data_IF_155995280032
#
_entry.id   IF_155995280032
#
_cell.length_a   1.000
_cell.length_b   1.000
_cell.length_c   1.000
_cell.angle_alpha   90.00
_cell.angle_beta   90.00
_cell.angle_gamma   90.00
#
_symmetry.space_group_name_H-M   'P 1'
#
loop_
_entity.id
_entity.type
_entity.pdbx_description
1 polymer ?
#
# COMPACT_ATOMS: atom_id res chain seq x y z
N UNK A 1 -7.83 10.67 6.86
CA UNK A 1 -7.06 10.04 5.74
C UNK A 1 -6.33 9.08 6.39
N UNK A 2 -5.22 8.81 7.23
CA UNK A 2 -4.16 8.26 8.39
C UNK A 2 -5.45 7.22 8.83
N UNK A 3 -6.50 7.79 9.49
CA UNK A 3 -7.31 6.65 10.23
C UNK A 3 -8.35 6.22 9.32
N UNK A 4 -8.76 6.58 8.48
CA UNK A 4 -9.68 6.54 7.45
C UNK A 4 -9.07 5.45 7.29
N UNK A 5 -8.24 5.39 6.28
CA UNK A 5 -7.11 4.16 5.52
C UNK A 5 -6.75 2.71 6.82
N UNK A 6 -6.70 2.82 8.40
CA UNK A 6 -6.85 2.16 9.06
C UNK A 6 -8.04 1.09 9.52
N UNK A 7 -8.88 2.30 8.89
CA UNK A 7 -10.48 1.61 9.12
C UNK A 7 -11.40 1.11 7.59
N UNK A 8 -10.70 1.48 6.53
CA UNK A 8 -10.86 0.79 5.22
C UNK A 8 -11.24 -1.00 5.58
N UNK A 9 -12.18 -0.90 4.22
CA UNK A 9 -13.10 -2.45 4.54
C UNK A 9 -12.51 -2.97 3.36
N UNK A 10 -12.00 -2.88 2.47
CA UNK A 10 -11.42 -2.53 0.77
C UNK A 10 -10.86 -1.29 0.21
N UNK A 11 -10.07 -1.70 -0.70
CA UNK A 11 -9.09 -1.01 -1.71
C UNK A 11 -7.59 -0.97 -1.55
N UNK A 12 -7.51 -0.28 -2.05
CA UNK A 12 -5.82 -0.65 -2.32
C UNK A 12 -4.89 0.77 -2.13
N UNK A 13 -4.10 0.72 -1.41
CA UNK A 13 -3.25 1.46 -0.30
C UNK A 13 -1.96 1.24 -1.10
N UNK A 14 -1.19 2.45 -1.52
CA UNK A 14 0.53 2.56 -2.31
C UNK A 14 1.40 2.96 -1.16
N UNK A 15 2.12 2.74 -0.39
CA UNK A 15 3.14 2.97 0.62
C UNK A 15 4.44 3.05 -0.43
N UNK A 16 5.14 4.55 -0.48
CA UNK A 16 6.33 4.55 -1.40
C UNK A 16 7.42 5.28 -0.48
N UNK A 17 9.02 5.21 -0.68
CA UNK A 17 9.95 5.31 -0.16
C UNK A 17 9.94 4.80 1.07
N UNK A 18 10.05 3.54 1.32
CA UNK A 18 10.16 2.39 2.40
C UNK A 18 9.58 2.87 3.77
N UNK A 19 8.36 3.15 3.48
CA UNK A 19 7.56 3.33 4.90
C UNK A 19 7.13 2.36 5.88
N UNK A 20 8.19 1.23 6.03
CA UNK A 20 8.14 -0.02 6.97
C UNK A 20 7.35 0.28 7.45
N UNK A 21 7.39 1.18 8.72
CA UNK A 21 6.13 1.51 10.18
C UNK A 21 5.28 2.13 9.65
N UNK A 22 4.51 2.84 8.74
CA UNK A 22 3.22 2.86 7.97
C UNK A 22 2.87 1.72 7.73
N UNK A 23 3.49 0.58 6.43
CA UNK A 23 2.99 -0.41 6.49
C UNK A 23 2.53 -1.67 7.49
N UNK A 24 3.33 -1.22 8.58
CA UNK A 24 3.43 -2.20 9.65
C UNK A 24 2.46 -1.81 10.10
N UNK A 25 1.92 -0.95 10.68
CA UNK A 25 0.36 0.09 11.43
C UNK A 25 -0.49 -0.54 10.87
N UNK A 26 -0.55 -0.37 9.42
CA UNK A 26 -1.93 -0.58 8.64
C UNK A 26 -2.53 -2.50 8.71
N UNK A 27 -1.20 -3.27 8.45
CA UNK A 27 -1.22 -4.91 8.33
C UNK A 27 -1.20 -4.86 10.19
N UNK A 28 -1.42 -4.46 10.67
CA UNK A 28 -1.45 -4.74 12.32
C UNK A 28 -2.80 -4.42 12.80
N UNK A 29 -3.28 -3.19 12.19
CA UNK A 29 -4.92 -2.70 12.19
C UNK A 29 -5.71 -3.75 11.93
N UNK A 30 -5.58 -4.06 10.55
CA UNK A 30 -6.35 -5.02 9.60
C UNK A 30 -6.46 -6.51 10.47
N UNK A 31 -5.13 -6.41 10.88
CA UNK A 31 -5.04 -8.03 11.42
C UNK A 31 -5.85 -7.79 12.86
N UNK A 32 -5.38 -6.59 13.86
CA UNK A 32 -6.75 -6.88 15.18
C UNK A 32 -7.87 -6.94 14.39
N UNK A 33 -8.24 -6.52 13.43
CA UNK A 33 -9.92 -6.69 13.39
C UNK A 33 -9.68 -8.55 12.67
N UNK A 34 -9.56 -9.37 13.01
CA UNK A 34 -9.76 -10.79 12.57
C UNK A 34 -9.45 -11.14 10.89
N UNK A 35 -8.80 -10.09 10.54
CA UNK A 35 -8.82 -10.26 8.48
C UNK A 35 -7.39 -11.18 8.26
N UNK A 36 -7.57 -12.39 7.81
CA UNK A 36 -6.06 -13.23 7.42
C UNK A 36 -5.24 -12.32 6.50
N UNK A 37 -4.17 -12.48 6.45
CA UNK A 37 -3.16 -11.54 5.91
C UNK A 37 -2.40 -12.51 4.60
N UNK A 38 -2.04 -12.37 3.43
CA UNK A 38 -1.92 -12.62 2.83
C UNK A 38 -0.14 -12.04 1.58
N UNK A 39 1.10 -12.54 2.37
CA UNK A 39 1.92 -11.65 2.02
C UNK A 39 2.79 -12.31 0.99
N UNK A 40 3.62 -11.67 0.11
CA UNK A 40 4.40 -12.16 -1.21
C UNK A 40 5.94 -12.29 -0.13
N UNK A 41 6.27 -11.59 0.83
CA UNK A 41 6.61 -11.59 1.63
C UNK A 41 6.87 -11.03 2.75
N UNK A 42 7.33 -11.14 4.21
CA UNK A 42 7.25 -9.85 5.51
C UNK A 42 8.77 -8.95 5.41
N UNK A 43 8.82 -7.42 4.91
CA UNK A 43 10.28 -6.74 5.50
C UNK A 43 10.23 -6.57 6.58
N UNK A 44 9.33 -7.07 7.27
CA UNK A 44 9.10 -6.72 8.71
C UNK A 44 8.32 -7.33 9.27
N UNK A 45 8.32 -7.79 10.87
CA UNK A 45 7.19 -8.20 11.21
C UNK A 45 6.12 -7.70 11.88
N UNK A 46 5.12 -8.39 11.49
CA UNK A 46 3.74 -7.89 11.96
C UNK A 46 2.96 -8.59 13.02
N UNK A 47 1.92 -8.24 14.03
CA UNK A 47 1.34 -8.72 14.83
C UNK A 47 0.03 -9.84 14.58
N UNK A 48 -0.10 -10.80 14.60
CA UNK A 48 -1.30 -11.61 14.06
C UNK A 48 -0.93 -12.86 13.30
N UNK A 49 -1.70 -13.51 12.66
CA UNK A 49 -1.46 -14.62 12.07
C UNK A 49 -1.67 -14.08 10.60
N UNK A 50 -0.24 -14.08 9.84
CA UNK A 50 0.28 -13.71 8.23
C UNK A 50 1.00 -14.81 7.33
N UNK A 51 0.25 -15.26 6.41
CA UNK A 51 0.62 -16.26 5.61
C UNK A 51 1.93 -15.59 4.54
N UNK A 52 2.61 -16.53 4.07
CA UNK A 52 3.26 -16.18 2.80
C UNK A 52 3.08 -16.83 1.53
N UNK A 53 2.90 -15.96 0.88
CA UNK A 53 2.84 -16.92 -0.86
C UNK A 53 2.40 -15.93 -2.12
N UNK A 54 1.95 -16.41 -3.14
CA UNK A 54 1.36 -15.68 -3.93
C UNK A 54 0.18 -15.16 -4.16
N UNK A 55 0.33 -14.08 -4.04
CA UNK A 55 -1.17 -12.89 -4.22
C UNK A 55 -2.16 -13.79 -5.26
N UNK A 56 -1.69 -14.15 -6.32
CA UNK A 56 -2.26 -14.76 -7.61
C UNK A 56 -2.75 -16.07 -7.54
N UNK A 57 -2.59 -16.86 -6.81
CA UNK A 57 -2.72 -18.23 -6.36
C UNK A 57 -4.31 -18.46 -5.36
N UNK A 58 -4.16 -17.64 -4.34
CA UNK A 58 -5.42 -17.27 -3.57
C UNK A 58 -6.44 -16.55 -3.44
N UNK A 59 -7.43 -16.35 -3.30
CA UNK A 59 -8.77 -15.58 -2.80
C UNK A 59 -9.04 -15.83 -1.67
N UNK A 60 -8.70 -16.64 -0.72
CA UNK A 60 -9.07 -17.12 0.47
C UNK A 60 -8.85 -15.81 1.15
N UNK A 61 -8.01 -14.90 0.96
CA UNK A 61 -7.85 -13.26 2.27
C UNK A 61 -8.16 -12.68 1.52
N UNK A 62 -8.68 -11.76 3.14
CA UNK A 62 -9.10 -10.19 3.13
C UNK A 62 -7.85 -9.28 2.68
N UNK A 63 -6.94 -9.80 3.09
CA UNK A 63 -5.76 -8.65 3.23
C UNK A 63 -4.83 -9.50 2.29
N UNK A 64 -3.96 -8.57 1.27
CA UNK A 64 -2.77 -8.50 0.64
C UNK A 64 -1.60 -7.58 0.81
N UNK A 65 -0.47 -7.96 1.01
CA UNK A 65 0.72 -7.30 1.06
C UNK A 65 1.55 -7.57 -0.34
N UNK A 66 1.61 -6.74 -1.18
CA UNK A 66 2.07 -6.90 -2.58
C UNK A 66 3.27 -6.12 -2.43
N UNK A 67 4.70 -6.31 -2.68
CA UNK A 67 5.64 -5.86 -2.40
C UNK A 67 6.38 -5.78 -3.87
N UNK A 68 6.94 -4.35 -4.15
CA UNK A 68 8.16 -3.42 -5.07
C UNK A 68 6.91 -3.37 -6.54
N UNK A 69 5.85 -3.40 -6.39
CA UNK A 69 4.91 -3.29 -7.14
C UNK A 69 4.79 -2.61 -8.87
N UNK A 70 5.83 -1.37 -8.25
CA UNK A 70 6.31 -0.52 -9.71
C UNK A 70 7.62 -1.03 -10.42
N UNK A 71 8.86 -1.81 -9.54
CA UNK A 71 9.61 -2.31 -9.69
C UNK A 71 9.82 -3.85 -10.66
N UNK A 72 8.78 -4.39 -10.58
CA UNK A 72 8.21 -5.72 -11.26
C UNK A 72 8.68 -5.43 -13.04
N UNK A 73 8.71 -6.45 -13.31
CA UNK A 73 8.68 -6.82 -14.89
C UNK A 73 7.63 -6.00 -15.62
N UNK A 74 7.24 -5.68 -16.67
CA UNK A 74 6.23 -5.33 -17.83
C UNK A 74 4.79 -6.18 -17.56
N UNK A 75 5.80 -7.37 -18.12
CA UNK A 75 4.40 -8.41 -17.83
C UNK A 75 3.86 -8.95 -16.19
N UNK A 76 4.63 -8.64 -15.72
CA UNK A 76 4.16 -9.03 -13.94
C UNK A 76 3.35 -7.52 -13.83
N UNK A 77 3.53 -6.51 -13.92
CA UNK A 77 3.04 -5.30 -13.81
C UNK A 77 1.58 -5.00 -14.13
N UNK A 78 1.42 -5.97 -15.31
CA UNK A 78 0.38 -6.25 -15.99
C UNK A 78 -0.41 -7.04 -15.58
N UNK A 79 0.20 -7.90 -15.26
CA UNK A 79 -0.66 -9.31 -14.42
C UNK A 79 -1.17 -8.49 -12.77
N UNK A 80 -0.48 -7.96 -12.44
CA UNK A 80 -0.90 -6.97 -11.01
C UNK A 80 -2.13 -6.52 -11.14
N UNK A 81 -1.79 -5.21 -12.50
CA UNK A 81 -3.42 -4.49 -12.54
C UNK A 81 -4.13 -5.07 -13.17
N UNK A 82 -4.41 -6.32 -13.85
CA UNK A 82 -5.30 -7.07 -13.83
C UNK A 82 -6.32 -7.71 -12.69
N UNK A 83 -5.20 -8.42 -12.00
CA UNK A 83 -5.64 -9.06 -10.52
C UNK A 83 -6.26 -8.02 -9.60
N UNK A 84 -5.42 -6.49 -9.59
CA UNK A 84 -6.05 -5.40 -8.72
C UNK A 84 -7.19 -4.60 -9.20
N UNK A 85 -7.66 -5.33 -10.57
CA UNK A 85 -9.20 -4.78 -11.49
C UNK A 85 -10.16 -5.97 -11.02
N UNK A 86 -9.88 -7.70 -11.07
CA UNK A 86 -10.75 -8.21 -10.33
C UNK A 86 -11.08 -8.14 -8.94
N UNK A 87 -10.18 -7.44 -7.82
CA UNK A 87 -10.05 -8.58 -6.81
C UNK A 87 -10.23 -6.51 -5.84
N UNK A 88 -11.18 -5.36 -6.33
CA UNK A 88 -11.32 -4.51 -5.78
C UNK A 88 -12.50 -4.32 -4.26
N UNK A 89 -12.76 -5.82 -4.36
CA UNK A 89 -13.46 -6.07 -2.80
C UNK A 89 -12.52 -6.30 -1.91
N UNK A 90 -11.04 -6.59 -2.23
CA UNK A 90 -10.15 -6.47 -0.79
C UNK A 90 -9.23 -5.81 -0.63
N UNK A 91 -9.05 -5.60 0.52
CA UNK A 91 -8.07 -5.03 1.02
C UNK A 91 -6.11 -5.34 0.62
N UNK A 92 -5.45 -4.35 -0.14
CA UNK A 92 -4.21 -4.31 -0.90
C UNK A 92 -3.37 -3.10 -0.47
N UNK A 93 -2.36 -3.42 0.67
CA UNK A 93 -1.76 -2.82 0.47
C UNK A 93 -0.48 -3.03 -0.30
N UNK A 94 -0.21 -2.15 -1.39
CA UNK A 94 1.42 -2.06 -2.69
C UNK A 94 2.06 -1.40 -1.49
N UNK A 95 4.08 -2.16 -1.15
CA UNK A 95 4.85 -1.46 -0.38
C UNK A 95 5.81 -0.73 -1.64
N UNK A 96 6.07 -0.16 -1.76
CA UNK A 96 7.34 0.33 -3.01
C UNK A 96 8.13 1.14 -1.84
N UNK A 97 9.19 0.15 -2.27
CA UNK A 97 10.75 0.75 -1.28
C UNK A 97 11.05 2.28 -2.26
N UNK A 98 11.06 1.96 -3.23
CA UNK A 98 11.13 3.70 -4.47
C UNK A 98 10.12 4.62 -3.85
N UNK A 99 10.64 5.99 -3.55
CA UNK A 99 9.47 6.76 -3.71
C UNK A 99 9.05 7.94 -4.42
N UNK A 100 7.68 8.13 -5.26
CA UNK A 100 7.25 7.69 -6.10
C UNK A 100 5.95 8.95 -6.29
N UNK A 101 6.08 10.09 -5.30
CA UNK A 101 5.24 11.19 -4.71
C UNK A 101 4.79 11.76 -6.37
N UNK A 102 6.10 12.05 -7.31
CA UNK A 102 5.55 12.84 -8.09
C UNK A 102 5.42 12.37 -9.45
N UNK A 103 5.72 11.26 -9.33
CA UNK A 103 5.88 10.52 -10.26
C UNK A 103 4.59 9.30 -10.79
N UNK A 104 3.68 8.97 -9.54
CA UNK A 104 2.89 8.15 -9.40
C UNK A 104 1.95 8.26 -10.90
N UNK A 105 1.75 9.26 -11.69
CA UNK A 105 0.83 9.66 -12.70
C UNK A 105 1.30 8.82 -13.96
N UNK A 106 2.70 8.69 -13.92
CA UNK A 106 3.39 7.67 -14.84
C UNK A 106 2.83 6.05 -14.75
N UNK A 107 2.50 5.79 -13.95
CA UNK A 107 2.25 4.36 -13.79
C UNK A 107 0.90 4.25 -13.68
N UNK A 108 0.33 3.38 -14.18
CA UNK A 108 -1.12 2.68 -14.87
C UNK A 108 -1.65 2.29 -13.73
N UNK A 109 -0.97 1.93 -12.27
CA UNK A 109 -1.45 1.30 -10.90
C UNK A 109 -2.25 2.43 -10.63
N UNK A 110 -1.85 3.59 -10.64
CA UNK A 110 -2.76 4.81 -10.16
C UNK A 110 -4.41 4.56 -9.81
N UNK A 111 -4.68 4.43 -11.53
CA UNK A 111 -5.90 3.73 -11.19
C UNK A 111 -6.57 3.43 -10.73
N UNK A 112 -6.37 2.28 -9.81
CA UNK A 112 -6.37 0.96 -9.02
C UNK A 112 -6.35 1.38 -7.88
N UNK A 113 -5.06 2.15 -7.62
CA UNK A 113 -5.94 2.55 -6.17
C UNK A 113 -6.01 3.86 -5.68
N UNK A 114 -6.73 4.16 -4.09
CA UNK A 114 -7.29 4.85 -3.31
C UNK A 114 -6.41 5.52 -2.74
N UNK A 115 -5.48 5.24 -2.27
CA UNK A 115 -4.53 5.81 -1.55
C UNK A 115 -3.29 5.99 -1.68
N UNK A 116 -2.53 7.20 -2.00
CA UNK A 116 -0.92 7.25 -1.96
C UNK A 116 -0.60 7.72 -1.01
N UNK A 117 0.61 6.93 0.35
CA UNK A 117 1.58 7.17 1.27
C UNK A 117 2.42 7.82 0.59
N UNK A 118 3.30 8.65 0.72
CA UNK A 118 4.54 8.93 -0.15
C UNK A 118 5.20 9.23 1.28
N UNK A 119 6.19 8.39 1.76
CA UNK A 119 7.00 8.70 2.78
C UNK A 119 8.45 9.34 2.19
N UNK A 120 8.94 10.15 2.94
CA UNK A 120 10.25 11.27 2.92
C UNK A 120 10.76 11.19 4.34
N UNK A 121 12.15 10.49 4.72
CA UNK A 121 12.90 10.36 5.78
C UNK A 121 14.02 11.72 5.16
N UNK A 122 13.66 13.34 5.77
CA UNK A 122 14.21 14.04 5.34
C UNK A 122 16.14 14.06 6.86
N UNK A 123 16.75 14.65 5.92
CA UNK A 123 18.34 14.56 6.71
C UNK A 123 18.25 15.46 7.74
N UNK A 124 17.53 16.19 8.14
CA UNK A 124 17.34 17.08 9.63
C UNK A 124 16.48 16.71 10.56
N UNK A 125 15.96 15.40 10.85
CA UNK A 125 15.42 14.52 11.95
C UNK A 125 14.18 15.12 11.76
N UNK A 126 13.68 15.37 10.68
CA UNK A 126 12.12 15.20 10.43
C UNK A 126 11.47 14.35 9.03
N UNK A 127 10.79 13.52 9.93
CA UNK A 127 9.86 12.73 8.56
C UNK A 127 8.18 13.37 7.92
N UNK A 128 8.85 13.25 6.75
CA UNK A 128 7.45 13.95 5.81
C UNK A 128 6.44 12.78 5.29
N UNK A 129 5.12 12.97 5.36
CA UNK A 129 4.25 12.08 4.96
C UNK A 129 3.49 13.05 4.32
N UNK A 130 3.39 12.74 2.89
CA UNK A 130 2.10 13.41 1.84
C UNK A 130 1.19 11.84 1.80
N UNK A 131 0.23 12.66 1.91
CA UNK A 131 -1.11 11.31 1.58
C UNK A 131 -2.49 11.71 1.12
N UNK A 132 -2.29 10.66 -0.01
CA UNK A 132 -3.09 11.82 -1.07
C UNK A 132 -4.02 10.76 -1.36
N UNK A 133 -5.89 10.91 -1.45
CA UNK A 133 -6.48 10.39 -1.91
C UNK A 133 -6.88 10.29 -3.62
N UNK A 134 -7.27 9.20 -4.11
CA UNK A 134 -7.41 9.12 -5.83
C UNK A 134 -8.68 8.37 -5.66
N UNK A 135 -9.05 9.15 -6.95
CA UNK A 135 -10.67 8.49 -7.90
C UNK A 135 -9.97 8.37 -9.21
N UNK A 136 -10.15 7.60 -9.52
CA UNK A 136 -10.04 7.20 -11.47
C UNK A 136 -9.18 7.39 -11.41
N UNK A 137 -7.67 7.27 -10.96
CA UNK A 137 -6.21 7.75 -11.00
C UNK A 137 -6.02 9.28 -10.75
N UNK A 138 -6.99 10.26 -10.34
CA UNK A 138 -6.65 11.93 -9.77
C UNK A 138 -7.01 11.66 -8.74
N UNK A 139 -6.01 12.71 -8.69
CA UNK A 139 -6.29 13.13 -7.03
C UNK A 139 -7.07 14.19 -6.46
N UNK A 140 -7.86 14.11 -5.58
CA UNK A 140 -9.25 14.74 -4.98
C UNK A 140 -8.56 15.19 -3.76
N UNK A 141 -7.93 14.57 -2.75
CA UNK A 141 -7.62 14.73 -1.96
C UNK A 141 -5.96 15.06 -1.32
N UNK A 142 -5.27 15.89 -0.50
CA UNK A 142 -4.23 15.81 -0.27
C UNK A 142 -4.27 16.21 1.48
N UNK A 143 -3.22 15.60 2.20
CA UNK A 143 -2.94 15.86 3.63
C UNK A 143 -1.85 15.54 3.56
N UNK A 144 -0.54 16.42 4.25
CA UNK A 144 1.02 16.32 4.32
C UNK A 144 0.84 16.52 5.89
N UNK A 145 1.57 15.76 6.58
CA UNK A 145 2.15 15.38 7.91
C UNK A 145 3.66 15.63 8.08
N UNK A 146 4.53 16.04 9.24
CA UNK A 146 5.39 16.15 9.55
C UNK A 146 5.83 15.62 11.25
N UNK A 147 6.36 14.72 11.39
CA UNK A 147 7.06 15.05 12.57
C UNK A 147 8.40 15.06 12.66
N UNK A 148 8.58 16.40 13.57
CA UNK A 148 9.85 16.87 14.17
C UNK A 148 10.33 15.49 15.58
N UNK A 149 11.42 15.30 15.38
CA UNK A 149 12.23 14.61 16.52
C UNK A 149 12.98 15.56 17.22
#
# INVERSE_FOLDING_TARGET
>A
MLKEIAELNSGAVLITGDGKRLARIYLNAWGKAGRRILAEYLPFQVDGDVYIGSPFESDDFEVYLIVNPLSRSKAERKKLKDWLGEHRDKLVLLYEHKYVKDSITRYEIKEFIDYLIAYKRETVGFERLDVMRLENGRIVENKTYVRRY
#
